data_IF_328471036680
#
_entry.id   IF_328471036680
#
_cell.length_a   1.000
_cell.length_b   1.000
_cell.length_c   1.000
_cell.angle_alpha   90.00
_cell.angle_beta   90.00
_cell.angle_gamma   90.00
#
_symmetry.space_group_name_H-M   'P 1'
#
loop_
_entity.id
_entity.type
_entity.pdbx_description
1 polymer ?
#
# COMPACT_ATOMS: atom_id res chain seq x y z
N UNK A 1 -1.69 -25.54 19.43
CA UNK A 1 -1.88 -24.21 18.43
C UNK A 1 -1.38 -25.04 16.65
N UNK A 2 -2.36 -24.69 16.23
CA UNK A 2 -2.05 -24.66 14.88
C UNK A 2 -0.87 -23.96 13.93
N UNK A 3 0.07 -24.21 13.20
CA UNK A 3 1.00 -23.28 12.36
C UNK A 3 0.49 -22.46 12.13
N UNK A 4 -0.89 -22.43 11.19
CA UNK A 4 -1.78 -21.46 10.70
C UNK A 4 -2.13 -20.50 11.56
N UNK A 5 -2.44 -20.91 12.47
CA UNK A 5 -2.79 -20.02 14.01
C UNK A 5 -1.49 -18.94 14.28
N UNK A 6 -0.51 -19.38 14.67
CA UNK A 6 0.75 -19.24 15.15
C UNK A 6 1.04 -17.96 14.44
N UNK A 7 0.96 -18.60 12.90
CA UNK A 7 1.57 -17.84 11.85
C UNK A 7 0.60 -16.00 11.71
N UNK A 8 -0.71 -16.35 12.32
CA UNK A 8 -1.83 -15.23 12.44
C UNK A 8 -2.18 -14.53 13.55
N UNK A 9 -1.35 -15.07 14.87
CA UNK A 9 -1.08 -14.08 15.69
C UNK A 9 0.22 -13.62 15.80
N UNK A 10 1.33 -13.75 14.98
CA UNK A 10 2.44 -13.09 14.62
C UNK A 10 2.35 -12.19 13.73
N UNK A 11 1.48 -12.04 12.54
CA UNK A 11 0.93 -11.09 11.76
C UNK A 11 0.70 -10.14 12.57
N UNK A 12 -0.76 -10.08 13.62
CA UNK A 12 -1.48 -8.67 13.96
C UNK A 12 -0.17 -8.47 15.24
N UNK A 13 0.24 -9.67 15.85
CA UNK A 13 1.51 -8.54 17.26
C UNK A 13 2.48 -7.63 16.03
N UNK A 14 3.09 -8.48 14.79
CA UNK A 14 3.76 -7.56 14.10
C UNK A 14 3.19 -5.88 13.43
N UNK A 15 1.91 -6.32 13.24
CA UNK A 15 1.11 -4.85 12.43
C UNK A 15 1.15 -4.06 14.02
N UNK A 16 0.96 -4.51 15.01
CA UNK A 16 0.40 -3.64 16.53
C UNK A 16 2.10 -3.09 16.89
N UNK A 17 2.93 -3.90 16.89
CA UNK A 17 4.43 -3.24 17.23
C UNK A 17 4.64 -1.88 16.27
N UNK A 18 4.12 -2.40 14.64
CA UNK A 18 4.57 -1.34 13.92
C UNK A 18 3.57 0.63 14.15
N UNK A 19 2.48 -0.11 14.64
CA UNK A 19 1.43 1.27 14.91
C UNK A 19 2.27 1.55 16.43
N UNK A 20 2.96 0.99 17.06
CA UNK A 20 3.04 1.13 18.46
C UNK A 20 4.93 2.05 18.08
N UNK A 21 5.69 1.55 17.42
CA UNK A 21 6.46 2.20 16.47
C UNK A 21 6.50 3.84 15.74
N UNK A 22 5.39 3.03 15.25
CA UNK A 22 4.99 4.62 14.40
C UNK A 22 4.50 6.09 15.08
N UNK A 23 3.98 5.54 16.21
CA UNK A 23 3.37 6.70 17.30
C UNK A 23 4.42 6.87 18.06
N UNK A 24 5.49 6.05 18.63
CA UNK A 24 6.62 6.45 19.42
C UNK A 24 7.13 7.52 18.48
N UNK A 25 7.42 7.31 17.16
CA UNK A 25 8.19 7.80 16.00
C UNK A 25 7.74 9.62 16.22
N UNK A 26 6.11 9.37 15.72
CA UNK A 26 5.54 10.64 15.89
C UNK A 26 5.39 11.43 17.35
N UNK A 27 5.98 10.82 18.48
CA UNK A 27 6.04 11.98 19.65
C UNK A 27 7.42 12.27 19.76
N UNK A 28 8.65 11.22 19.26
CA UNK A 28 9.37 11.89 19.83
C UNK A 28 10.30 12.66 18.53
N UNK A 29 9.79 12.75 17.49
CA UNK A 29 10.84 13.63 16.39
C UNK A 29 9.68 14.95 16.37
N UNK A 30 10.56 16.03 16.89
CA UNK A 30 9.93 17.22 17.23
C UNK A 30 8.97 18.06 15.75
N UNK A 31 7.85 18.56 15.79
CA UNK A 31 7.26 19.15 15.11
C UNK A 31 7.84 19.76 13.79
N UNK A 32 8.86 20.41 14.35
CA UNK A 32 9.24 21.65 13.53
C UNK A 32 10.24 20.81 12.58
N UNK A 33 10.93 19.29 13.07
CA UNK A 33 11.92 18.55 12.27
C UNK A 33 11.07 18.40 11.41
N UNK A 34 9.94 17.71 11.46
CA UNK A 34 8.87 16.84 10.44
C UNK A 34 8.30 18.14 9.34
N UNK A 35 8.49 19.38 9.89
CA UNK A 35 7.82 20.05 8.77
C UNK A 35 8.54 20.70 7.95
N UNK A 36 9.97 20.48 8.93
CA UNK A 36 11.32 20.91 7.89
C UNK A 36 11.69 20.07 6.68
N UNK A 37 11.25 18.61 6.94
CA UNK A 37 11.50 17.40 5.85
C UNK A 37 10.54 17.64 5.05
N UNK A 38 9.24 17.71 5.64
CA UNK A 38 8.50 17.96 4.60
C UNK A 38 8.16 19.78 3.73
N UNK A 39 8.93 20.62 4.03
CA UNK A 39 8.78 21.34 3.47
C UNK A 39 10.22 21.59 2.31
N UNK A 40 11.26 20.48 2.87
CA UNK A 40 12.36 20.42 1.75
C UNK A 40 12.23 19.74 0.52
N UNK A 41 11.50 19.15 0.47
CA UNK A 41 10.15 18.56 -0.61
C UNK A 41 9.68 19.34 -1.38
N UNK A 42 9.25 20.34 -0.77
CA UNK A 42 8.26 21.38 -1.42
C UNK A 42 9.20 22.24 -1.45
N UNK A 43 10.55 22.43 -1.46
CA UNK A 43 11.87 23.52 -1.44
C UNK A 43 12.21 22.99 -2.89
N UNK A 44 12.54 21.43 -3.12
CA UNK A 44 12.74 20.68 -4.25
C UNK A 44 11.96 20.91 -5.25
N UNK A 45 10.56 21.35 -5.54
CA UNK A 45 9.75 21.45 -6.75
C UNK A 45 9.83 21.98 -7.46
N UNK A 46 10.00 22.16 -8.54
CA UNK A 46 10.43 22.81 -10.06
C UNK A 46 9.44 24.02 -10.12
N UNK A 47 8.36 24.46 -9.69
CA UNK A 47 7.95 25.95 -8.85
C UNK A 47 7.09 25.62 -7.64
N UNK A 48 7.28 27.03 -6.49
CA UNK A 48 6.88 27.10 -5.91
C UNK A 48 5.55 26.99 -5.86
N UNK A 49 4.21 26.50 -4.92
CA UNK A 49 3.09 27.09 -5.30
C UNK A 49 2.64 27.54 -4.27
N UNK A 50 1.54 28.15 -4.58
CA UNK A 50 1.00 28.94 -3.77
C UNK A 50 -0.40 28.47 -3.07
N UNK A 51 -1.13 29.01 -1.90
CA UNK A 51 -1.79 28.34 -1.38
C UNK A 51 -3.28 28.57 -2.31
N UNK A 52 -3.20 29.73 -2.50
CA UNK A 52 -4.04 29.90 -3.52
C UNK A 52 -4.83 28.89 -4.53
N UNK A 53 -3.48 28.65 -4.87
CA UNK A 53 -3.73 26.95 -6.28
C UNK A 53 -3.74 26.05 -5.60
N UNK A 54 -3.69 25.99 -4.82
CA UNK A 54 -4.33 24.79 -3.68
C UNK A 54 -5.51 24.63 -3.44
N UNK A 55 -6.29 25.96 -2.77
CA UNK A 55 -7.59 25.32 -2.06
C UNK A 55 -8.55 25.38 -3.37
N UNK A 56 -7.65 26.26 -4.56
CA UNK A 56 -8.71 26.02 -6.01
C UNK A 56 -8.87 24.56 -6.40
N UNK A 57 -7.42 23.78 -6.23
CA UNK A 57 -7.81 22.52 -6.65
C UNK A 57 -8.11 21.65 -5.68
N UNK A 58 -8.35 22.09 -4.67
CA UNK A 58 -8.76 20.86 -3.48
C UNK A 58 -10.13 20.50 -3.19
N UNK A 59 -11.34 20.99 -3.94
CA UNK A 59 -12.73 20.43 -3.89
C UNK A 59 -12.61 19.71 -5.32
N UNK A 60 -11.77 19.68 -6.57
CA UNK A 60 -11.58 18.82 -7.82
C UNK A 60 -11.41 17.69 -7.52
N UNK A 61 -9.62 17.93 -6.67
CA UNK A 61 -9.31 16.77 -5.99
C UNK A 61 -10.20 15.73 -4.34
N UNK A 62 -10.74 16.49 -4.11
CA UNK A 62 -11.86 15.50 -3.01
C UNK A 62 -12.83 14.69 -3.92
N UNK A 63 -13.24 15.32 -4.72
CA UNK A 63 -14.30 14.52 -5.61
C UNK A 63 -12.97 13.21 -6.29
N UNK A 64 -11.99 13.44 -6.74
CA UNK A 64 -11.21 12.17 -7.75
C UNK A 64 -11.10 11.63 -6.49
N UNK A 65 -10.53 11.79 -5.54
CA UNK A 65 -10.21 11.23 -3.97
C UNK A 65 -11.60 10.26 -3.68
N UNK A 66 -12.92 10.40 -3.73
CA UNK A 66 -14.01 9.65 -3.54
C UNK A 66 -14.31 8.96 -5.14
N UNK A 67 -13.71 9.05 -6.12
CA UNK A 67 -14.21 8.35 -7.15
C UNK A 67 -13.37 7.31 -6.55
N UNK A 68 -11.64 7.68 -6.62
CA UNK A 68 -10.40 6.45 -6.32
C UNK A 68 -10.85 5.81 -5.37
N UNK A 69 -11.42 6.29 -3.86
CA UNK A 69 -11.79 5.63 -2.89
C UNK A 69 -12.77 4.42 -2.95
N UNK A 70 -14.25 5.18 -4.22
CA UNK A 70 -14.92 3.84 -4.29
C UNK A 70 -14.37 2.83 -4.93
N UNK A 71 -13.69 3.18 -5.63
CA UNK A 71 -12.98 1.86 -6.54
C UNK A 71 -11.83 1.34 -5.86
N UNK A 72 -11.25 1.70 -4.68
CA UNK A 72 -10.12 1.07 -3.90
C UNK A 72 -11.15 -0.20 -2.85
N UNK A 73 -12.47 0.76 -2.44
CA UNK A 73 -13.45 0.20 -1.49
C UNK A 73 -13.89 -1.13 -2.10
N UNK A 74 -14.81 -0.86 -3.76
CA UNK A 74 -14.69 -2.04 -4.27
C UNK A 74 -13.70 -3.23 -4.47
N UNK A 75 -12.72 -2.48 -4.67
CA UNK A 75 -11.43 -4.07 -5.01
C UNK A 75 -11.60 -4.90 -3.57
N UNK A 76 -10.98 -3.87 -2.67
CA UNK A 76 -11.04 -4.55 -1.26
C UNK A 76 -12.39 -5.78 -1.04
N UNK A 77 -13.47 -4.79 -1.21
CA UNK A 77 -14.68 -5.51 -0.59
C UNK A 77 -15.14 -6.91 -1.73
N UNK A 78 -14.81 -6.41 -2.91
CA UNK A 78 -14.31 -7.97 -4.19
C UNK A 78 -13.40 -9.11 -3.55
N UNK A 79 -12.40 -8.34 -2.93
CA UNK A 79 -11.54 -9.90 -3.09
C UNK A 79 -11.85 -10.19 -1.14
N UNK A 80 -12.53 -9.71 -0.17
CA UNK A 80 -13.25 -9.82 0.70
C UNK A 80 -14.18 -11.31 0.82
N UNK A 81 -15.29 -10.54 -0.12
CA UNK A 81 -15.92 -11.49 -0.86
C UNK A 81 -15.57 -12.85 -1.38
N UNK A 82 -14.65 -12.47 -2.28
CA UNK A 82 -14.35 -13.72 -3.21
C UNK A 82 -13.47 -14.65 -2.11
N UNK A 83 -12.97 -14.31 -1.22
CA UNK A 83 -12.05 -14.97 -0.56
C UNK A 83 -13.24 -15.91 0.53
N UNK A 84 -14.31 -15.57 0.68
CA UNK A 84 -15.01 -16.10 1.58
C UNK A 84 -16.08 -17.27 0.41
N UNK A 85 -16.39 -16.79 -0.55
CA UNK A 85 -16.88 -17.22 -1.64
C UNK A 85 -16.48 -18.29 -2.39
N UNK A 86 -17.54 -18.84 -3.75
CA UNK A 86 -17.04 -19.63 -4.32
C UNK A 86 -17.04 -18.53 -5.68
N UNK A 87 -16.88 -17.33 -5.40
CA UNK A 87 -17.35 -16.48 -6.88
C UNK A 87 -15.79 -15.96 -7.75
N UNK A 88 -14.99 -17.36 -7.83
CA UNK A 88 -13.67 -17.42 -8.56
C UNK A 88 -13.96 -17.66 -9.97
N UNK A 89 -15.23 -17.64 -10.57
CA UNK A 89 -15.28 -17.84 -11.69
C UNK A 89 -15.18 -16.61 -12.57
N UNK A 90 -15.42 -15.33 -12.04
CA UNK A 90 -15.04 -13.87 -12.77
C UNK A 90 -14.03 -13.64 -13.11
N UNK A 91 -13.56 -12.48 -14.24
CA UNK A 91 -12.29 -12.25 -14.24
C UNK A 91 -11.87 -11.20 -13.75
N UNK A 92 -10.90 -11.12 -12.67
CA UNK A 92 -10.84 -9.77 -11.97
C UNK A 92 -11.16 -10.24 -10.55
N UNK A 93 -12.13 -11.03 -10.17
CA UNK A 93 -12.46 -11.85 -9.05
C UNK A 93 -11.30 -12.27 -8.31
N UNK A 94 -10.33 -13.29 -8.89
CA UNK A 94 -9.50 -13.94 -8.49
C UNK A 94 -8.19 -12.82 -8.22
N UNK A 95 -7.78 -11.85 -8.76
CA UNK A 95 -6.71 -10.95 -8.77
C UNK A 95 -7.62 -10.00 -6.91
N UNK A 96 -8.41 -9.17 -7.46
CA UNK A 96 -8.91 -9.28 -5.71
C UNK A 96 -8.73 -9.83 -4.65
N UNK A 97 -9.03 -11.44 -4.86
CA UNK A 97 -8.80 -12.12 -4.16
C UNK A 97 -7.39 -12.85 -3.64
N UNK A 98 -6.57 -12.37 -4.26
CA UNK A 98 -5.18 -13.06 -4.31
C UNK A 98 -4.79 -11.75 -3.62
N UNK A 99 -4.88 -10.86 -4.26
CA UNK A 99 -4.46 -9.09 -3.12
C UNK A 99 -4.45 -9.33 -1.69
N UNK A 100 -5.71 -9.57 -1.46
CA UNK A 100 -6.86 -9.16 -0.12
C UNK A 100 -6.11 -10.55 0.73
N UNK A 101 -6.22 -11.50 0.10
CA UNK A 101 -5.39 -12.97 1.14
C UNK A 101 -3.80 -12.63 1.21
N UNK A 102 -3.19 -11.98 0.47
CA UNK A 102 -1.69 -12.15 0.28
C UNK A 102 -1.36 -11.23 0.94
N UNK A 103 -2.17 -10.12 1.05
CA UNK A 103 -2.03 -9.07 2.50
C UNK A 103 -1.87 -9.28 3.70
N UNK A 104 -3.16 -10.38 3.81
CA UNK A 104 -3.14 -10.48 5.60
C UNK A 104 -2.89 -11.63 5.60
N UNK A 105 -2.18 -12.87 4.84
CA UNK A 105 -1.80 -13.91 5.20
C UNK A 105 -0.94 -14.43 3.82
N UNK A 106 -0.12 -13.31 4.00
CA UNK A 106 1.41 -13.74 3.22
C UNK A 106 1.97 -14.89 3.15
N UNK A 107 1.97 -15.57 4.31
CA UNK A 107 2.70 -16.82 3.85
C UNK A 107 1.99 -18.24 3.09
N UNK A 108 0.54 -17.33 2.63
CA UNK A 108 -0.77 -18.58 1.47
C UNK A 108 -0.44 -17.60 0.56
N UNK A 109 0.68 -16.75 0.06
CA UNK A 109 0.63 -15.76 -1.16
C UNK A 109 0.69 -16.98 -2.64
N UNK A 110 1.68 -17.83 -2.34
CA UNK A 110 1.15 -18.81 -3.65
C UNK A 110 0.53 -19.27 -4.11
N UNK A 111 -0.14 -20.26 -3.07
CA UNK A 111 -1.40 -20.85 -3.18
C UNK A 111 -2.88 -19.97 -3.89
N UNK A 112 -3.00 -18.08 -3.51
CA UNK A 112 -3.55 -17.91 -4.14
C UNK A 112 -3.37 -16.86 -5.03
N UNK A 113 -1.91 -17.49 -5.96
CA UNK A 113 -1.96 -17.01 -7.38
C UNK A 113 -1.48 -17.65 -8.23
N UNK A 114 -1.56 -19.16 -7.61
CA UNK A 114 -1.72 -20.85 -9.07
C UNK A 114 -3.14 -20.82 -9.49
N UNK A 115 -2.86 -20.92 -10.68
CA UNK A 115 -4.26 -21.19 -11.57
C UNK A 115 -4.78 -19.72 -12.06
N UNK A 116 -4.09 -19.02 -12.06
CA UNK A 116 -4.34 -17.46 -12.45
C UNK A 116 -4.41 -17.33 -14.07
N UNK A 117 -5.27 -16.60 -14.34
CA UNK A 117 -5.42 -16.65 -15.88
C UNK A 117 -4.35 -14.91 -16.63
N UNK A 118 -3.93 -14.78 -17.37
CA UNK A 118 -2.92 -14.00 -17.41
C UNK A 118 -3.48 -12.38 -17.18
N UNK A 119 -4.70 -12.25 -17.72
CA UNK A 119 -5.36 -11.12 -17.40
C UNK A 119 -5.85 -10.71 -15.98
N UNK A 120 -6.06 -11.76 -14.46
CA UNK A 120 -5.33 -11.40 -14.20
C UNK A 120 -4.63 -11.66 -13.05
N UNK A 121 -3.36 -12.12 -13.63
CA UNK A 121 -1.91 -11.42 -13.27
C UNK A 121 -1.65 -9.88 -13.36
N UNK A 122 -2.12 -9.47 -14.49
CA UNK A 122 -2.05 -8.08 -14.95
C UNK A 122 -2.46 -7.57 -13.88
N UNK A 123 -3.89 -7.76 -13.30
CA UNK A 123 -4.80 -6.74 -12.88
C UNK A 123 -4.05 -7.01 -11.18
N UNK A 124 -3.43 -8.01 -10.72
CA UNK A 124 -2.74 -8.24 -9.89
C UNK A 124 -1.60 -7.23 -9.43
N UNK A 125 -0.80 -6.85 -10.20
CA UNK A 125 0.20 -5.46 -10.24
C UNK A 125 -0.57 -4.10 -10.73
N UNK A 126 -1.43 -3.98 -11.95
CA UNK A 126 -1.89 -2.95 -12.38
C UNK A 126 -2.86 -2.47 -11.84
N UNK A 127 -3.51 -2.94 -10.74
CA UNK A 127 -4.43 -2.30 -9.77
C UNK A 127 -3.99 -1.14 -8.62
N UNK A 128 -3.25 -1.97 -8.18
CA UNK A 128 -2.38 -1.73 -6.62
C UNK A 128 -1.39 -0.10 -7.90
N UNK A 129 -1.05 -0.28 -8.77
CA UNK A 129 -0.22 0.19 -9.52
C UNK A 129 -0.88 1.79 -9.50
N UNK A 130 -1.98 1.12 -10.40
CA UNK A 130 -3.16 2.39 -11.08
C UNK A 130 -3.62 3.41 -9.58
N UNK A 131 -3.81 2.75 -8.35
CA UNK A 131 -4.16 2.91 -6.86
C UNK A 131 -3.16 3.94 -6.38
N UNK A 132 -1.78 3.69 -6.53
CA UNK A 132 -0.84 4.27 -6.37
C UNK A 132 -0.96 5.73 -6.68
N UNK A 133 -0.47 5.40 -8.63
CA UNK A 133 -0.37 6.27 -9.15
C UNK A 133 -1.53 7.63 -9.18
N UNK A 134 -2.63 7.24 -8.79
CA UNK A 134 -3.91 8.23 -8.69
C UNK A 134 -3.40 8.50 -6.92
N UNK A 135 -3.28 8.04 -6.22
CA UNK A 135 -3.42 8.67 -5.10
C UNK A 135 -2.22 9.26 -4.74
N UNK A 136 -1.10 9.33 -5.64
CA UNK A 136 0.04 10.07 -5.32
C UNK A 136 -0.39 11.68 -6.14
N UNK A 137 -1.03 11.44 -7.46
CA UNK A 137 -1.29 12.60 -8.11
C UNK A 137 -2.77 13.61 -7.33
N UNK A 138 -3.65 12.55 -6.80
CA UNK A 138 -4.54 13.42 -5.56
C UNK A 138 -3.46 14.25 -4.49
N UNK A 139 -2.77 13.07 -3.57
CA UNK A 139 -1.76 13.95 -3.07
C UNK A 139 -0.81 15.36 -3.27
N UNK A 140 -0.63 15.17 -4.83
CA UNK A 140 0.11 16.74 -5.50
C UNK A 140 -0.40 17.23 -6.02
N UNK A 141 -1.67 17.01 -5.87
CA UNK A 141 -2.95 18.23 -6.92
C UNK A 141 -2.48 18.44 -8.07
N UNK A 142 -1.78 18.02 -9.02
CA UNK A 142 -0.89 17.83 -9.97
C UNK A 142 0.03 19.79 -10.00
N UNK A 143 -0.03 19.63 -8.74
CA UNK A 143 1.14 21.26 -8.46
C UNK A 143 2.87 20.66 -7.95
N UNK A 144 2.61 19.30 -7.40
CA UNK A 144 4.17 18.47 -6.42
C UNK A 144 4.34 17.67 -7.43
N UNK A 145 4.88 17.81 -9.14
CA UNK A 145 5.27 16.73 -10.16
C UNK A 145 6.41 16.15 -9.67
N UNK A 146 7.45 16.78 -9.11
CA UNK A 146 8.48 16.37 -8.75
C UNK A 146 8.49 15.30 -7.83
N UNK A 147 7.81 15.84 -6.03
CA UNK A 147 7.29 14.64 -5.44
C UNK A 147 6.77 13.17 -5.83
N UNK A 148 5.25 13.25 -6.83
CA UNK A 148 5.13 12.52 -7.68
C UNK A 148 6.07 11.90 -8.13
N UNK A 149 7.30 12.25 -8.84
CA UNK A 149 8.53 11.41 -9.66
C UNK A 149 9.13 10.52 -8.95
N UNK A 150 9.18 11.28 -7.82
CA UNK A 150 9.88 10.60 -6.90
C UNK A 150 9.49 9.49 -6.12
N UNK A 151 8.43 9.54 -5.61
CA UNK A 151 7.31 8.58 -5.09
C UNK A 151 7.21 7.71 -6.24
N UNK A 152 7.07 7.52 -7.24
CA UNK A 152 6.54 6.28 -8.35
C UNK A 152 7.89 6.01 -8.67
N UNK A 153 9.08 6.86 -8.71
CA UNK A 153 10.36 5.63 -8.83
C UNK A 153 10.90 5.15 -8.04
N UNK A 154 10.83 5.46 -6.52
CA UNK A 154 10.99 4.80 -4.98
C UNK A 154 10.06 3.89 -5.23
N UNK A 155 8.85 3.73 -5.71
CA UNK A 155 8.11 2.51 -5.84
C UNK A 155 8.38 1.64 -7.08
N UNK A 156 8.73 2.16 -7.86
CA UNK A 156 9.67 1.47 -8.95
C UNK A 156 10.66 0.71 -9.16
N UNK A 157 12.01 1.35 -7.85
CA UNK A 157 12.94 0.37 -7.12
C UNK A 157 12.75 -0.73 -6.74
N UNK A 158 11.70 -0.33 -5.69
CA UNK A 158 11.34 -1.43 -4.86
C UNK A 158 10.59 -2.59 -5.65
N UNK A 159 9.86 -2.15 -6.54
CA UNK A 159 8.76 -3.46 -7.24
C UNK A 159 10.42 -3.96 -7.86
N UNK A 160 11.12 -3.37 -8.81
CA UNK A 160 12.37 -4.39 -9.24
C UNK A 160 13.11 -4.70 -8.59
N UNK A 161 13.56 -4.08 -7.11
CA UNK A 161 13.84 -5.13 -6.18
C UNK A 161 13.28 -6.30 -5.71
N UNK A 162 11.94 -6.23 -5.99
CA UNK A 162 11.46 -7.60 -5.37
C UNK A 162 11.00 -8.51 -6.69
N UNK A 163 11.33 -7.94 -7.96
CA UNK A 163 11.16 -8.77 -8.80
C UNK A 163 12.68 -9.67 -9.01
N UNK A 164 13.87 -9.06 -8.86
CA UNK A 164 14.76 -9.63 -8.65
C UNK A 164 15.24 -10.58 -7.45
N UNK A 165 14.84 -10.15 -6.60
CA UNK A 165 15.00 -11.03 -5.61
C UNK A 165 14.07 -12.37 -5.81
N UNK A 166 13.05 -12.23 -6.46
CA UNK A 166 12.14 -13.67 -6.98
C UNK A 166 12.96 -14.46 -7.75
N UNK A 167 13.94 -13.69 -8.80
CA UNK A 167 14.66 -14.28 -9.54
C UNK A 167 14.03 -15.51 -10.22
N UNK A 168 14.45 -16.62 -10.67
CA UNK A 168 13.50 -16.95 -11.49
C UNK A 168 12.60 -17.71 -11.15
N UNK A 169 11.69 -17.30 -10.03
CA UNK A 169 10.84 -18.08 -9.63
C UNK A 169 9.69 -16.79 -10.40
N UNK A 170 8.66 -17.29 -9.94
CA UNK A 170 7.28 -16.51 -10.32
C UNK A 170 7.21 -15.38 -9.28
N UNK A 171 7.43 -13.92 -9.92
CA UNK A 171 7.30 -12.93 -8.69
C UNK A 171 5.71 -12.27 -8.75
N UNK A 172 4.80 -13.22 -9.11
CA UNK A 172 3.59 -12.81 -8.76
C UNK A 172 2.94 -12.71 -7.46
N UNK A 173 3.67 -14.11 -6.25
CA UNK A 173 2.99 -13.39 -5.06
C UNK A 173 3.61 -12.45 -4.12
N UNK A 174 4.81 -12.11 -4.38
CA UNK A 174 5.18 -10.77 -3.77
C UNK A 174 4.57 -9.55 -4.31
N UNK A 175 4.19 -9.45 -5.31
CA UNK A 175 3.16 -8.68 -5.71
C UNK A 175 1.91 -8.42 -5.31
N UNK A 176 1.13 -9.92 -5.52
CA UNK A 176 0.05 -9.89 -4.94
C UNK A 176 0.30 -9.33 -3.12
N UNK A 177 0.85 -9.73 -2.47
CA UNK A 177 1.21 -9.48 -0.96
C UNK A 177 1.27 -7.91 -0.65
N UNK A 178 2.41 -7.75 -1.51
CA UNK A 178 2.96 -5.99 -1.35
C UNK A 178 1.88 -5.03 -1.89
N UNK A 179 1.29 -5.47 -3.36
CA UNK A 179 -0.37 -4.86 -3.58
C UNK A 179 -1.16 -4.77 -2.65
N UNK A 180 -1.79 -5.76 -1.99
CA UNK A 180 -2.96 -5.39 -1.40
C UNK A 180 -2.96 -4.66 -0.10
N UNK A 181 -0.92 -4.88 0.60
CA UNK A 181 -0.92 -4.25 1.81
C UNK A 181 -0.76 -2.41 0.62
N UNK A 182 -0.46 -2.37 0.27
CA UNK A 182 -0.33 -0.99 -0.96
C UNK A 182 -2.02 -0.42 -1.31
N UNK A 183 -3.02 -1.02 -1.57
CA UNK A 183 -4.19 -0.59 -1.59
C UNK A 183 -4.52 -0.18 -0.30
N UNK A 184 -4.29 -1.07 1.31
CA UNK A 184 -5.11 -0.70 1.68
C UNK A 184 -4.33 0.55 1.95
N UNK A 185 -3.63 0.66 2.27
CA UNK A 185 -2.68 1.73 1.97
C UNK A 185 -3.16 3.45 1.93
N UNK A 186 -3.57 3.30 -0.09
CA UNK A 186 -4.05 3.94 -0.87
C UNK A 186 -5.58 4.34 -0.26
N UNK A 187 -6.27 3.58 0.20
CA UNK A 187 -7.61 3.89 0.33
C UNK A 187 -7.54 4.37 1.81
N UNK A 188 -7.06 4.21 3.16
CA UNK A 188 -6.53 5.17 4.15
C UNK A 188 -6.26 6.66 3.31
N UNK A 189 -5.31 6.66 2.63
CA UNK A 189 -5.10 7.89 2.82
C UNK A 189 -6.10 8.77 1.80
N UNK A 190 -6.80 8.02 0.58
CA UNK A 190 -8.25 8.41 0.19
C UNK A 190 -9.01 8.71 0.99
N UNK A 191 -9.31 8.35 1.99
CA UNK A 191 -10.53 8.69 2.34
C UNK A 191 -10.33 9.59 3.36
N UNK A 192 -9.21 10.04 3.72
CA UNK A 192 -8.60 11.28 4.70
C UNK A 192 -8.70 12.55 3.68
N UNK A 193 -8.22 12.75 2.58
CA UNK A 193 -8.43 13.12 1.46
C UNK A 193 -9.65 13.34 1.10
N UNK A 194 -11.21 12.60 1.17
CA UNK A 194 -11.94 12.39 0.94
C UNK A 194 -12.94 13.66 1.02
N UNK A 195 -12.37 14.34 2.08
CA UNK A 195 -13.44 14.82 3.23
C UNK A 195 -13.08 16.48 2.79
N UNK A 196 -12.18 16.33 2.76
CA UNK A 196 -11.56 18.55 2.49
C UNK A 196 -10.31 18.78 1.27
N UNK A 197 -10.35 17.51 0.81
CA UNK A 197 -9.11 17.94 0.00
C UNK A 197 -7.69 17.49 0.08
N UNK A 198 -6.87 17.46 -0.60
CA UNK A 198 -5.50 17.58 0.14
C UNK A 198 -4.80 18.41 1.33
N UNK A 199 -5.29 20.16 0.55
CA UNK A 199 -4.50 21.44 1.54
C UNK A 199 -5.64 21.50 2.92
N UNK A 200 -6.96 20.97 2.92
CA UNK A 200 -7.45 20.99 3.97
C UNK A 200 -7.40 19.94 4.97
N UNK A 201 -6.73 18.31 4.25
CA UNK A 201 -6.54 17.15 4.99
C UNK A 201 -5.43 17.83 5.80
N UNK A 202 -4.75 18.40 5.18
CA UNK A 202 -2.59 18.63 5.73
C UNK A 202 -3.18 19.43 6.78
N UNK A 203 -4.29 20.43 6.93
CA UNK A 203 -4.38 21.83 7.72
C UNK A 203 -5.00 21.33 9.17
N UNK A 204 -5.51 20.17 9.19
CA UNK A 204 -6.70 19.35 10.12
C UNK A 204 -5.62 18.08 10.53
N UNK A 205 -4.50 17.53 9.76
CA UNK A 205 -3.43 16.97 10.65
C UNK A 205 -2.83 17.65 11.31
N UNK A 206 -2.17 18.97 10.98
CA UNK A 206 -1.17 19.44 11.82
C UNK A 206 -1.35 20.38 12.54
N UNK A 207 -3.13 21.03 12.82
CA UNK A 207 -3.93 21.55 13.83
C UNK A 207 -3.69 20.43 15.28
N UNK A 208 -3.84 19.65 15.31
CA UNK A 208 -4.17 18.93 15.86
C UNK A 208 -3.05 17.48 16.37
N UNK A 209 -2.26 17.40 17.62
CA UNK A 209 -0.98 16.24 17.67
C UNK A 209 -1.87 15.03 17.79
N UNK A 210 -3.09 15.00 18.52
CA UNK A 210 -3.96 13.82 18.40
C UNK A 210 -3.78 12.71 16.73
N UNK A 211 -4.48 14.13 16.14
CA UNK A 211 -4.94 13.69 14.67
C UNK A 211 -3.44 13.04 13.81
N UNK A 212 -2.16 14.56 14.13
CA UNK A 212 -1.44 13.75 13.63
C UNK A 212 -0.21 12.47 13.67
N UNK A 213 -0.42 12.21 15.08
CA UNK A 213 -0.13 10.81 16.04
C UNK A 213 -0.43 9.82 15.02
N UNK A 214 -2.09 9.56 15.42
CA UNK A 214 -2.66 8.38 14.74
C UNK A 214 -2.79 8.44 13.10
N UNK A 215 -2.42 9.45 12.40
CA UNK A 215 -1.99 9.51 11.19
C UNK A 215 -0.77 8.95 10.60
N UNK A 216 0.43 9.36 11.44
CA UNK A 216 1.78 9.19 11.00
C UNK A 216 2.17 7.27 11.74
N UNK A 217 1.42 7.23 12.79
CA UNK A 217 1.43 5.29 13.06
C UNK A 217 0.96 4.66 12.22
N UNK A 218 -0.38 5.28 11.44
CA UNK A 218 -0.88 4.49 10.42
C UNK A 218 -0.36 4.33 9.11
N UNK A 219 -0.06 5.38 8.59
CA UNK A 219 0.57 5.73 7.25
C UNK A 219 1.69 4.58 7.66
N UNK A 220 2.65 5.05 8.82
CA UNK A 220 4.01 4.25 9.04
C UNK A 220 3.75 2.90 8.86
N UNK A 221 3.15 2.27 9.26
CA UNK A 221 2.37 0.64 10.43
C UNK A 221 2.27 0.47 8.61
N UNK A 222 1.31 0.80 7.81
CA UNK A 222 0.86 0.37 6.52
C UNK A 222 2.11 0.40 5.68
N UNK A 223 2.61 1.41 5.73
CA UNK A 223 4.00 1.76 4.62
C UNK A 223 4.97 0.58 4.88
N UNK A 224 5.39 -0.22 6.03
CA UNK A 224 6.34 -1.38 6.51
C UNK A 224 5.33 -2.35 6.14
N UNK A 225 4.76 -2.33 6.36
CA UNK A 225 3.74 -3.63 6.35
C UNK A 225 4.09 -4.49 4.57
N UNK A 226 3.70 -3.09 4.14
CA UNK A 226 3.94 -3.58 2.51
C UNK A 226 5.09 -4.20 2.51
N UNK A 227 6.43 -4.03 2.95
CA UNK A 227 7.46 -4.67 3.24
C UNK A 227 7.83 -6.31 3.96
N UNK A 228 6.76 -6.42 4.74
CA UNK A 228 6.94 -7.38 5.91
C UNK A 228 5.90 -8.50 5.07
N UNK A 229 5.21 -7.98 4.33
CA UNK A 229 4.40 -8.77 3.79
C UNK A 229 5.24 -10.02 2.15
N UNK A 230 5.98 -8.81 1.75
CA UNK A 230 6.73 -8.82 1.00
C UNK A 230 7.30 -9.98 0.90
N UNK A 231 8.65 -9.28 2.10
CA UNK A 231 9.12 -10.21 2.63
C UNK A 231 8.88 -11.79 2.95
N UNK A 232 7.51 -11.35 3.78
CA UNK A 232 7.41 -12.91 4.13
C UNK A 232 6.79 -13.87 3.11
N UNK A 233 6.12 -13.17 2.37
CA UNK A 233 5.91 -14.04 0.52
C UNK A 233 7.04 -14.18 0.27
N UNK A 234 8.35 -13.37 -0.28
CA UNK A 234 9.42 -14.32 -1.00
C UNK A 234 10.41 -15.12 0.11
N UNK A 235 10.36 -15.26 1.39
CA UNK A 235 10.94 -16.24 2.18
C UNK A 235 10.55 -17.64 2.50
N UNK A 236 8.98 -17.37 1.81
CA UNK A 236 8.21 -18.99 1.56
C UNK A 236 8.44 -19.57 0.83
N UNK A 237 8.85 -18.74 -0.35
CA UNK A 237 9.32 -19.25 -1.71
C UNK A 237 10.36 -19.60 -1.35
N UNK A 238 11.49 -19.53 -0.78
CA UNK A 238 12.82 -19.77 -0.54
C UNK A 238 12.94 -20.85 0.49
N UNK A 239 12.64 -21.23 1.17
CA UNK A 239 12.27 -22.28 2.21
C UNK A 239 12.05 -23.43 1.52
N UNK A 240 11.03 -23.23 0.63
CA UNK A 240 10.95 -24.83 -0.11
C UNK A 240 11.70 -25.18 -0.86
N UNK A 241 12.64 -26.53 -0.08
CA UNK A 241 13.77 -26.73 -0.60
C UNK A 241 14.10 -27.72 -1.96
N UNK A 242 14.92 -28.05 -2.58
CA UNK A 242 14.93 -28.78 -3.47
C UNK A 242 15.21 -30.14 -3.49
N UNK A 243 14.21 -30.94 -2.76
CA UNK A 243 14.32 -32.04 -2.44
C UNK A 243 13.59 -33.21 -3.59
N UNK A 244 13.46 -32.82 -4.86
CA UNK A 244 12.80 -33.09 -5.78
C UNK A 244 14.37 -34.01 -6.65
N UNK A 245 15.42 -33.35 -6.56
CA UNK A 245 16.68 -33.45 -7.35
C UNK A 245 17.92 -34.82 -6.06
N UNK A 246 17.08 -35.36 -5.65
CA UNK A 246 17.52 -36.97 -4.88
C UNK A 246 17.07 -38.30 -4.82
N UNK A 247 15.98 -38.52 -5.90
CA UNK A 247 15.45 -39.80 -6.54
C UNK A 247 15.64 -40.31 -7.59
N UNK A 248 17.28 -40.35 -7.72
CA UNK A 248 17.58 -41.14 -8.90
C UNK A 248 18.21 -42.34 -8.23
#
# INVERSE_FOLDING_TARGET
MTTAARRGILAIATFVILLAVGAVFALVVPEQELRRWAGALEQASFAPVTDAERAERDTAMAWVARVLLVLAALWLVIGMLAARTRLVRRPGAAAARSTWLSSTRPWRARESTLGMLPLDRRLTFGVPAALLLGTSVVQASFLALTELVITLLGWGVVAIVLRLLAGRRSPWPVFAAAGGALVGRCTIMLGAMSIAGPGGFWDTVWANALTRTVYVALVFALFVWVFVAAGWALVTQLQRPVRAAAGG
#
